data_IF_476186956640
#
_entry.id   IF_476186956640
#
_cell.length_a   1.000
_cell.length_b   1.000
_cell.length_c   1.000
_cell.angle_alpha   90.00
_cell.angle_beta   90.00
_cell.angle_gamma   90.00
#
_symmetry.space_group_name_H-M   'P 1'
#
loop_
_entity.id
_entity.type
_entity.pdbx_description
1 polymer ?
#
# COMPACT_ATOMS: atom_id res chain seq x y z
N UNK A 1 -4.03 -3.81 55.08
CA UNK A 1 -5.30 -4.05 54.49
C UNK A 1 -4.89 -3.11 53.45
N UNK A 2 -4.22 -2.63 52.62
CA UNK A 2 -3.79 -1.75 51.58
C UNK A 2 -3.39 -2.58 50.38
N UNK A 3 -3.14 -3.91 50.50
CA UNK A 3 -2.64 -4.51 49.44
C UNK A 3 -3.80 -5.41 48.48
N UNK A 4 -4.65 -5.75 49.15
CA UNK A 4 -5.91 -6.48 48.77
C UNK A 4 -6.60 -5.87 47.77
N UNK A 5 -6.45 -4.64 48.18
CA UNK A 5 -7.62 -3.14 47.57
C UNK A 5 -7.11 -3.45 46.27
N UNK A 6 -5.52 -2.87 45.84
CA UNK A 6 -5.11 -3.21 44.57
C UNK A 6 -4.94 -3.83 43.85
N UNK A 7 -4.77 -5.29 44.32
CA UNK A 7 -5.50 -6.33 43.02
C UNK A 7 -6.46 -6.52 42.44
N UNK A 8 -7.50 -6.40 43.29
CA UNK A 8 -8.24 -6.81 42.67
C UNK A 8 -9.41 -5.31 41.91
N UNK A 9 -8.61 -4.10 42.18
CA UNK A 9 -8.85 -3.57 41.10
C UNK A 9 -7.94 -3.49 39.69
N UNK A 10 -6.67 -3.93 39.86
CA UNK A 10 -5.77 -4.42 38.57
C UNK A 10 -6.47 -5.43 37.98
N UNK A 11 -6.89 -6.48 38.72
CA UNK A 11 -8.21 -7.95 38.31
C UNK A 11 -9.18 -7.17 37.28
N UNK A 12 -10.31 -6.13 38.07
CA UNK A 12 -11.28 -5.78 37.36
C UNK A 12 -10.53 -4.69 36.06
N UNK A 13 -9.28 -4.38 36.28
CA UNK A 13 -9.49 -3.25 35.24
C UNK A 13 -8.64 -4.41 33.73
N UNK A 14 -7.96 -5.47 34.09
CA UNK A 14 -7.18 -6.52 33.25
C UNK A 14 -8.66 -7.05 32.78
N UNK A 15 -9.50 -7.37 33.21
CA UNK A 15 -10.84 -8.12 33.22
C UNK A 15 -11.67 -7.13 31.81
N UNK A 16 -11.38 -5.67 32.06
CA UNK A 16 -12.33 -4.91 31.13
C UNK A 16 -11.70 -4.74 30.10
N UNK A 17 -10.19 -4.83 29.98
CA UNK A 17 -9.69 -4.61 28.95
C UNK A 17 -9.76 -5.90 27.71
N UNK A 18 -10.80 -7.08 28.23
CA UNK A 18 -10.68 -8.31 27.46
C UNK A 18 -12.52 -8.46 26.99
N UNK A 19 -12.92 -7.53 27.34
CA UNK A 19 -14.20 -7.66 27.02
C UNK A 19 -14.10 -7.50 25.45
N UNK A 20 -14.57 -8.90 24.89
CA UNK A 20 -14.67 -8.80 22.94
C UNK A 20 -16.02 -8.84 23.21
N UNK A 21 -16.57 -7.65 22.42
CA UNK A 21 -17.92 -7.57 22.01
C UNK A 21 -18.48 -6.81 20.60
N UNK A 22 -19.09 -6.51 19.96
CA UNK A 22 -19.65 -6.40 18.79
C UNK A 22 -19.17 -4.84 18.42
N UNK A 23 -18.70 -3.84 19.47
CA UNK A 23 -18.28 -2.49 19.49
C UNK A 23 -16.47 -2.26 18.94
N UNK A 24 -16.07 -3.87 19.38
CA UNK A 24 -14.87 -4.03 18.82
C UNK A 24 -14.68 -4.61 17.35
N UNK A 25 -15.85 -4.75 17.17
CA UNK A 25 -15.33 -4.86 15.36
C UNK A 25 -16.04 -4.33 14.63
N UNK A 26 -14.66 -3.70 13.62
CA UNK A 26 -14.91 -2.43 12.81
C UNK A 26 -14.50 -3.08 11.30
N UNK A 27 -15.32 -2.32 10.47
CA UNK A 27 -14.74 -2.75 9.35
C UNK A 27 -14.00 -1.35 8.55
N UNK A 28 -12.79 -1.54 7.84
CA UNK A 28 -12.01 -0.80 7.20
C UNK A 28 -12.13 -0.56 6.00
N UNK A 29 -11.93 0.73 5.47
CA UNK A 29 -12.14 1.21 3.87
C UNK A 29 -10.41 0.25 3.69
N UNK A 30 -9.99 0.28 1.94
CA UNK A 30 -9.32 -0.29 1.16
C UNK A 30 -8.06 0.18 1.62
N UNK A 31 -7.72 2.02 1.86
CA UNK A 31 -7.16 2.58 2.17
C UNK A 31 -6.79 2.48 3.81
N UNK A 32 -6.99 2.77 5.05
CA UNK A 32 -7.35 2.65 6.14
C UNK A 32 -6.62 1.02 6.51
N UNK A 33 -7.13 0.31 5.81
CA UNK A 33 -6.88 -1.13 6.14
C UNK A 33 -4.95 -1.63 5.69
N UNK A 34 -4.98 -0.62 4.46
CA UNK A 34 -3.03 -0.56 3.20
C UNK A 34 -2.45 0.40 4.63
N UNK A 35 -2.97 1.15 5.60
CA UNK A 35 -2.43 1.96 6.45
C UNK A 35 -2.07 1.36 7.74
N UNK A 36 -3.20 0.47 7.98
CA UNK A 36 -3.06 -0.17 9.64
C UNK A 36 -1.74 -1.52 9.40
N UNK A 37 -1.86 -2.14 8.23
CA UNK A 37 -1.19 -3.14 7.55
C UNK A 37 -0.47 -3.37 6.54
N UNK A 38 0.56 -1.64 6.52
CA UNK A 38 1.62 -1.53 5.52
C UNK A 38 2.36 -3.04 4.68
N UNK A 39 2.78 -3.70 5.84
CA UNK A 39 3.89 -4.87 5.98
C UNK A 39 3.09 -5.76 5.10
N UNK A 40 1.49 -5.85 5.04
CA UNK A 40 1.36 -7.15 4.05
C UNK A 40 0.93 -6.41 2.51
N UNK A 41 1.46 -5.19 2.23
CA UNK A 41 1.10 -4.45 0.82
C UNK A 41 2.78 -4.23 0.37
N UNK A 42 3.72 -3.59 1.63
CA UNK A 42 4.56 -2.86 0.68
C UNK A 42 5.95 -3.66 1.36
N UNK A 43 5.83 -4.78 2.11
CA UNK A 43 6.58 -5.29 3.17
C UNK A 43 7.17 -4.20 4.58
N UNK A 44 8.12 -4.32 4.43
CA UNK A 44 8.78 -3.51 6.04
C UNK A 44 8.92 -2.14 5.86
N UNK A 45 8.48 -1.53 6.54
CA UNK A 45 8.72 0.18 6.79
C UNK A 45 9.81 0.71 7.20
N UNK A 46 10.80 1.11 6.38
CA UNK A 46 12.41 1.54 6.97
C UNK A 46 12.94 2.62 6.24
N UNK A 47 14.29 3.03 6.35
CA UNK A 47 14.76 4.42 5.61
C UNK A 47 15.42 4.25 4.36
N UNK A 48 15.25 3.25 3.99
CA UNK A 48 15.75 2.72 2.58
C UNK A 48 17.22 2.08 3.02
N UNK A 49 18.05 2.19 3.70
CA UNK A 49 19.33 1.29 4.47
C UNK A 49 19.12 -0.29 3.98
N UNK A 50 17.50 -0.57 4.04
CA UNK A 50 18.01 -2.13 3.90
C UNK A 50 17.05 -2.50 2.20
N UNK A 51 17.62 -3.06 1.69
CA UNK A 51 17.37 -3.85 0.15
C UNK A 51 15.29 -4.56 0.40
N UNK A 52 14.92 -4.78 1.19
CA UNK A 52 13.57 -5.16 1.90
C UNK A 52 12.57 -3.85 2.30
N UNK A 53 13.26 -3.06 2.38
CA UNK A 53 12.34 -1.57 2.71
C UNK A 53 11.31 -1.42 1.49
N UNK A 54 10.10 -1.39 1.90
CA UNK A 54 8.82 -0.88 1.74
C UNK A 54 9.18 0.39 0.22
N UNK A 55 9.87 1.09 0.43
CA UNK A 55 10.47 2.38 -0.77
C UNK A 55 11.10 1.72 -2.06
N UNK A 56 11.31 0.66 -1.53
CA UNK A 56 11.73 -0.17 -3.36
C UNK A 56 11.06 -1.21 -3.44
N UNK A 57 9.95 -1.87 -2.96
CA UNK A 57 8.62 -1.96 -3.15
C UNK A 57 7.97 -0.97 -4.04
N UNK A 58 7.74 0.06 -3.79
CA UNK A 58 6.79 1.03 -4.06
C UNK A 58 7.10 1.26 -5.09
N UNK A 59 8.83 1.54 -5.62
CA UNK A 59 9.48 2.23 -6.74
C UNK A 59 9.52 1.10 -7.75
N UNK A 60 9.71 -0.59 -7.46
CA UNK A 60 9.58 -1.56 -8.27
C UNK A 60 7.97 -1.28 -8.99
N UNK A 61 7.13 -1.04 -8.53
CA UNK A 61 5.86 -1.54 -8.68
C UNK A 61 5.21 0.31 -9.87
N UNK A 62 5.81 1.12 -9.00
CA UNK A 62 5.37 2.01 -10.40
C UNK A 62 6.73 2.22 -11.54
N UNK A 63 7.93 1.55 -11.36
CA UNK A 63 8.32 1.41 -12.70
C UNK A 63 7.89 0.03 -13.61
N UNK A 64 7.46 -1.30 -12.87
CA UNK A 64 6.91 -2.53 -13.82
C UNK A 64 5.74 -1.95 -14.41
N UNK A 65 4.67 -0.94 -13.92
CA UNK A 65 4.01 -0.42 -14.56
C UNK A 65 4.26 0.44 -15.91
N UNK A 66 4.91 1.19 -16.21
CA UNK A 66 5.87 2.08 -17.30
C UNK A 66 6.49 0.75 -18.32
N UNK A 67 7.07 -0.65 -17.52
CA UNK A 67 7.35 -2.00 -18.13
C UNK A 67 6.30 -2.53 -18.95
N UNK A 68 5.04 -2.58 -17.92
CA UNK A 68 3.91 -3.36 -18.85
C UNK A 68 3.32 -2.29 -19.96
N UNK A 69 3.52 -1.00 -20.20
CA UNK A 69 3.13 -0.20 -21.10
C UNK A 69 4.20 -0.52 -22.70
N UNK A 70 5.56 -0.66 -22.01
CA UNK A 70 6.51 -0.86 -22.95
C UNK A 70 5.91 -2.26 -23.76
N UNK A 71 5.59 -3.70 -22.86
CA UNK A 71 5.31 -4.79 -23.26
C UNK A 71 3.87 -4.86 -24.43
N UNK A 72 2.98 -3.87 -24.09
CA UNK A 72 2.03 -3.47 -24.72
C UNK A 72 2.46 -2.77 -26.15
N UNK A 73 3.77 -2.44 -26.56
CA UNK A 73 4.05 -1.81 -27.02
C UNK A 73 3.52 0.39 -27.12
N UNK A 74 3.61 0.54 -26.54
CA UNK A 74 3.33 1.90 -25.91
C UNK A 74 4.26 2.03 -24.85
N UNK A 75 5.28 3.61 -25.15
CA UNK A 75 6.30 4.10 -24.78
C UNK A 75 7.65 3.02 -24.90
N UNK A 76 8.68 3.89 -25.07
CA UNK A 76 9.70 2.93 -25.70
C UNK A 76 11.21 3.97 -24.35
N UNK A 77 10.74 4.23 -23.22
CA UNK A 77 11.83 4.88 -22.25
C UNK A 77 10.73 5.41 -21.01
N UNK A 78 11.83 5.05 -19.65
CA UNK A 78 11.45 5.62 -18.47
C UNK A 78 12.06 6.13 -18.33
N UNK A 79 12.16 7.43 -17.17
CA UNK A 79 12.94 8.29 -16.89
C UNK A 79 13.14 8.06 -15.19
N UNK A 80 13.85 7.74 -14.88
CA UNK A 80 13.74 7.70 -13.39
C UNK A 80 14.93 9.07 -12.86
N UNK A 81 14.39 9.92 -12.08
CA UNK A 81 14.86 10.85 -10.99
C UNK A 81 14.74 10.73 -9.68
N UNK A 82 16.15 10.58 -8.87
CA UNK A 82 15.98 11.26 -7.29
C UNK A 82 16.57 12.75 -7.06
N UNK A 83 15.79 13.10 -6.76
CA UNK A 83 15.90 14.33 -6.18
C UNK A 83 16.79 14.95 -4.94
N UNK A 84 17.45 15.94 -4.77
CA UNK A 84 18.51 15.88 -3.27
C UNK A 84 17.57 16.24 -2.28
N UNK A 85 16.09 16.68 -2.97
CA UNK A 85 14.91 16.69 -1.65
C UNK A 85 14.75 15.44 -1.08
N UNK A 86 14.65 13.96 -1.27
CA UNK A 86 14.57 12.96 -1.47
C UNK A 86 13.42 12.43 -2.14
N UNK A 87 12.97 13.14 -2.75
CA UNK A 87 11.70 12.97 -3.83
C UNK A 87 12.18 12.11 -5.27
N UNK A 88 11.68 10.88 -5.30
CA UNK A 88 11.37 10.14 -6.57
C UNK A 88 10.49 10.37 -7.51
N UNK A 89 10.74 10.91 -8.96
CA UNK A 89 10.30 10.54 -10.00
C UNK A 89 10.27 9.29 -10.69
N UNK A 90 9.40 8.94 -11.42
CA UNK A 90 9.43 8.21 -12.55
C UNK A 90 8.12 8.31 -13.52
N UNK A 91 8.39 8.60 -15.29
CA UNK A 91 7.84 8.87 -16.22
C UNK A 91 8.09 7.89 -17.10
N UNK A 92 6.73 7.21 -17.29
CA UNK A 92 6.76 6.63 -18.39
C UNK A 92 6.20 7.60 -19.90
N UNK A 93 6.34 7.10 -20.89
CA UNK A 93 5.76 7.59 -22.09
C UNK A 93 4.52 6.17 -22.91
N UNK A 94 3.85 5.69 -21.74
CA UNK A 94 2.88 5.07 -21.96
C UNK A 94 1.56 5.81 -22.26
N UNK A 95 0.50 5.02 -22.68
CA UNK A 95 -1.16 5.42 -22.92
C UNK A 95 -1.49 6.37 -21.82
N UNK A 96 -1.17 6.30 -20.57
CA UNK A 96 -1.18 6.62 -19.18
C UNK A 96 -2.73 6.70 -18.83
N UNK A 97 -3.42 7.04 -17.59
CA UNK A 97 -4.70 6.49 -17.00
C UNK A 97 -5.40 7.27 -17.47
N UNK A 98 -6.92 7.03 -18.08
CA UNK A 98 -8.09 7.96 -18.32
C UNK A 98 -8.39 8.95 -17.56
N UNK A 99 -8.42 10.53 -17.84
CA UNK A 99 -8.43 11.11 -16.44
C UNK A 99 -9.73 10.87 -16.04
N UNK A 100 -10.70 10.49 -16.28
CA UNK A 100 -11.98 9.96 -15.92
C UNK A 100 -11.87 8.93 -14.55
N UNK A 101 -10.88 8.13 -14.78
CA UNK A 101 -10.72 6.87 -14.01
C UNK A 101 -9.18 6.90 -12.84
N UNK A 102 -8.58 8.51 -12.98
CA UNK A 102 -7.44 9.08 -12.24
C UNK A 102 -7.52 8.89 -10.80
N UNK A 103 -8.58 9.21 -10.51
CA UNK A 103 -8.28 8.85 -8.97
C UNK A 103 -9.16 7.68 -8.21
N UNK A 104 -9.63 6.92 -8.77
CA UNK A 104 -10.38 5.53 -8.97
C UNK A 104 -8.99 3.96 -8.98
N UNK A 105 -8.38 4.71 -9.94
CA UNK A 105 -7.14 3.76 -10.30
C UNK A 105 -5.63 3.67 -9.38
N UNK A 106 -5.86 5.36 -8.30
CA UNK A 106 -4.83 5.79 -7.65
C UNK A 106 -5.17 5.49 -6.01
N UNK A 107 -6.75 4.74 -5.54
CA UNK A 107 -7.27 5.20 -4.57
C UNK A 107 -7.97 4.23 -4.08
N UNK A 108 -8.29 3.35 -4.77
CA UNK A 108 -9.13 2.26 -4.80
C UNK A 108 -8.33 0.59 -5.04
N UNK A 109 -8.07 -0.29 -4.39
CA UNK A 109 -7.60 -1.37 -4.37
C UNK A 109 -8.06 -2.73 -5.56
N UNK A 110 -7.75 -3.01 -6.67
CA UNK A 110 -7.84 -3.76 -7.50
C UNK A 110 -9.04 -3.16 -8.37
N UNK A 111 -8.58 -1.55 -8.75
CA UNK A 111 -8.78 -0.98 -9.94
C UNK A 111 -7.38 -0.91 -11.17
N UNK A 112 -7.83 -1.09 -12.23
CA UNK A 112 -7.18 -1.20 -12.89
C UNK A 112 -7.13 -1.90 -14.25
N UNK A 113 -6.87 -1.32 -15.76
CA UNK A 113 -6.88 -2.14 -17.07
C UNK A 113 -6.23 -3.52 -17.10
N UNK A 114 -5.10 -3.88 -16.16
CA UNK A 114 -4.88 -5.26 -16.37
C UNK A 114 -5.45 -6.25 -15.53
N UNK A 115 -6.91 -6.21 -15.70
CA UNK A 115 -7.80 -7.11 -15.60
C UNK A 115 -8.65 -7.53 -16.35
N UNK A 116 -8.53 -6.80 -17.46
CA UNK A 116 -9.26 -6.97 -19.29
C UNK A 116 -7.88 -7.27 -19.92
N UNK A 117 -7.84 -8.72 -20.11
CA UNK A 117 -7.09 -9.74 -21.25
C UNK A 117 -7.25 -8.88 -22.63
N UNK A 118 -8.37 -8.19 -22.88
CA UNK A 118 -8.34 -6.99 -24.16
C UNK A 118 -7.18 -6.33 -24.33
N UNK A 119 -7.00 -5.30 -23.03
CA UNK A 119 -5.92 -4.45 -22.76
C UNK A 119 -4.64 -4.85 -22.62
N UNK A 120 -4.56 -5.90 -21.89
CA UNK A 120 -3.15 -6.38 -21.31
C UNK A 120 -3.43 -8.01 -21.47
N UNK A 121 -2.37 -8.30 -22.10
CA UNK A 121 -2.26 -9.44 -22.48
C UNK A 121 -1.32 -10.47 -21.32
N UNK A 122 -0.03 -9.44 -21.22
CA UNK A 122 0.86 -9.51 -20.27
C UNK A 122 1.01 -8.67 -19.33
N UNK A 123 1.51 -8.85 -17.93
CA UNK A 123 1.79 -7.81 -17.26
C UNK A 123 2.63 -8.27 -16.18
N UNK A 124 3.79 -7.62 -15.62
CA UNK A 124 5.09 -7.81 -14.66
C UNK A 124 4.58 -7.58 -13.64
N UNK A 125 3.93 -6.76 -13.04
CA UNK A 125 3.20 -6.27 -12.06
C UNK A 125 1.87 -6.40 -11.53
#
# INVERSE_FOLDING_TARGET
MSVKLNLDRKITMAQEAHIYDESKIKTLSSLEHIRLRPGMYIGRLGDGTNQDDGIYILLKEIIDNGVDEYIMGAGKRIDVAIEDNGFTSVRDYGRGIPLGKLVECVSVINTGAKYNTDVFQFSVG
#
